data_IF_669714453219
#
_entry.id   IF_669714453219
#
_cell.length_a   1.000
_cell.length_b   1.000
_cell.length_c   1.000
_cell.angle_alpha   90.00
_cell.angle_beta   90.00
_cell.angle_gamma   90.00
#
_symmetry.space_group_name_H-M   'P 1'
#
loop_
_entity.id
_entity.type
_entity.pdbx_description
1 polymer ?
#
# COMPACT_ATOMS: atom_id res chain seq x y z
N UNK A 1 -76.47 -4.33 13.81
CA UNK A 1 -75.34 -5.29 13.36
C UNK A 1 -73.93 -4.98 13.50
N UNK A 2 -73.25 -4.87 13.96
CA UNK A 2 -71.24 -4.26 14.53
C UNK A 2 -71.15 -4.69 13.13
N UNK A 3 -69.95 -4.09 12.37
CA UNK A 3 -69.19 -4.21 11.48
C UNK A 3 -67.72 -4.49 11.94
N UNK A 4 -67.42 -5.98 12.34
CA UNK A 4 -66.58 -6.55 13.01
C UNK A 4 -65.78 -6.74 12.01
N UNK A 5 -65.35 -6.42 10.33
CA UNK A 5 -64.69 -6.67 9.68
C UNK A 5 -63.81 -5.67 9.39
N UNK A 6 -63.86 -4.38 9.88
CA UNK A 6 -62.84 -3.50 9.92
C UNK A 6 -61.60 -3.07 10.47
N UNK A 7 -61.52 -3.43 11.92
CA UNK A 7 -61.14 -3.77 13.25
C UNK A 7 -59.84 -4.80 12.72
N UNK A 8 -60.09 -5.87 12.35
CA UNK A 8 -59.69 -7.24 12.06
C UNK A 8 -58.23 -6.80 10.99
N UNK A 9 -58.85 -6.38 9.99
CA UNK A 9 -57.83 -5.82 8.81
C UNK A 9 -56.95 -4.26 9.61
N UNK A 10 -57.20 -3.32 9.72
CA UNK A 10 -56.33 -2.15 10.62
C UNK A 10 -55.32 -3.22 11.75
N UNK A 11 -55.96 -3.81 12.25
CA UNK A 11 -54.68 -4.64 13.27
C UNK A 11 -53.60 -5.68 12.47
N UNK A 12 -54.13 -6.26 11.52
CA UNK A 12 -53.12 -6.69 10.79
C UNK A 12 -51.84 -6.08 9.47
N UNK A 13 -52.69 -4.98 9.48
CA UNK A 13 -51.45 -3.94 9.05
C UNK A 13 -50.48 -3.40 9.88
N UNK A 14 -51.12 -3.05 11.23
CA UNK A 14 -50.29 -2.77 11.84
C UNK A 14 -49.05 -3.72 12.31
N UNK A 15 -49.57 -4.83 12.65
CA UNK A 15 -48.22 -5.66 13.13
C UNK A 15 -47.92 -6.18 11.90
N UNK A 16 -47.62 -6.06 10.37
CA UNK A 16 -47.02 -6.12 9.44
C UNK A 16 -45.63 -4.42 9.20
N UNK A 17 -46.50 -3.16 9.50
CA UNK A 17 -45.32 -1.86 9.73
C UNK A 17 -44.40 -2.63 11.02
N UNK A 18 -45.30 -3.17 12.28
CA UNK A 18 -44.25 -3.15 13.38
C UNK A 18 -42.90 -4.25 12.80
N UNK A 19 -43.54 -4.92 12.28
CA UNK A 19 -42.63 -6.41 11.69
C UNK A 19 -41.49 -5.61 10.69
N UNK A 20 -42.21 -5.17 10.21
CA UNK A 20 -41.17 -4.07 8.56
C UNK A 20 -40.26 -2.96 9.40
N UNK A 21 -40.80 -2.16 10.37
CA UNK A 21 -39.93 -1.48 11.08
C UNK A 21 -38.73 -2.38 11.91
N UNK A 22 -39.04 -3.41 13.13
CA UNK A 22 -38.05 -4.18 13.50
C UNK A 22 -37.15 -4.57 12.70
N UNK A 23 -37.02 -5.46 11.37
CA UNK A 23 -36.30 -6.08 10.44
C UNK A 23 -35.65 -4.64 10.06
N UNK A 24 -36.04 -3.57 9.76
CA UNK A 24 -35.26 -2.74 9.36
C UNK A 24 -33.93 -1.59 10.22
N UNK A 25 -34.72 -2.19 11.65
CA UNK A 25 -33.68 -1.73 12.69
C UNK A 25 -32.88 -2.38 13.29
N UNK A 26 -33.48 -4.08 12.87
CA UNK A 26 -31.93 -5.25 13.12
C UNK A 26 -31.12 -4.81 11.88
N UNK A 27 -31.36 -4.62 10.97
CA UNK A 27 -30.61 -4.11 9.33
C UNK A 27 -29.86 -2.96 9.56
N UNK A 28 -30.00 -1.95 10.30
CA UNK A 28 -29.33 -0.83 10.45
C UNK A 28 -27.98 -1.30 11.87
N UNK A 29 -28.49 -1.82 12.66
CA UNK A 29 -27.88 -2.28 13.88
C UNK A 29 -26.58 -3.65 13.46
N UNK A 30 -27.01 -4.03 12.24
CA UNK A 30 -26.07 -5.05 11.85
C UNK A 30 -24.94 -4.01 11.11
N UNK A 31 -25.28 -3.55 10.08
CA UNK A 31 -24.58 -2.89 9.45
C UNK A 31 -23.44 -1.53 10.19
N UNK A 32 -24.23 -1.18 11.34
CA UNK A 32 -23.90 0.00 12.47
C UNK A 32 -21.78 -1.39 12.86
N UNK A 33 -22.57 -2.58 13.00
CA UNK A 33 -20.87 -3.70 14.13
C UNK A 33 -20.03 -4.24 12.66
N UNK A 34 -20.42 -3.53 11.75
CA UNK A 34 -19.42 -3.66 9.98
C UNK A 34 -18.61 -3.01 10.89
N UNK A 35 -17.12 -3.45 11.25
CA UNK A 35 -15.64 -3.16 11.29
C UNK A 35 -15.59 -3.35 10.52
N UNK A 36 -15.13 -2.25 8.98
CA UNK A 36 -14.22 -2.12 8.12
C UNK A 36 -12.61 -1.76 8.75
N UNK A 37 -11.16 -2.69 8.36
CA UNK A 37 -10.05 -2.54 8.66
C UNK A 37 -9.31 -1.35 7.50
N UNK A 38 -8.81 -0.23 7.99
CA UNK A 38 -8.67 0.67 7.65
C UNK A 38 -7.62 1.23 8.14
N UNK A 39 -6.81 2.10 6.83
CA UNK A 39 -5.31 2.25 7.38
C UNK A 39 -4.34 1.76 6.22
N UNK A 40 -3.38 2.39 6.05
CA UNK A 40 -1.46 2.19 5.69
C UNK A 40 -1.12 1.64 6.75
N UNK A 41 -0.51 0.51 6.72
CA UNK A 41 0.25 0.44 7.75
C UNK A 41 1.55 0.61 7.69
N UNK A 42 2.53 1.13 8.63
CA UNK A 42 4.02 0.65 8.53
C UNK A 42 4.39 -0.37 8.44
N UNK A 43 5.46 -0.98 8.03
CA UNK A 43 5.92 -2.39 7.62
C UNK A 43 7.06 -2.27 8.96
N UNK A 44 7.58 -1.30 9.42
CA UNK A 44 8.60 -1.64 10.90
C UNK A 44 7.39 -1.08 12.32
N UNK A 45 6.51 -0.98 11.98
CA UNK A 45 5.63 -0.63 12.96
C UNK A 45 4.58 -1.95 13.03
N UNK A 46 4.46 -2.69 12.25
CA UNK A 46 3.45 -3.70 12.61
C UNK A 46 3.17 -4.88 13.32
N UNK A 47 4.27 -5.45 14.13
CA UNK A 47 4.47 -6.43 15.69
C UNK A 47 3.25 -5.38 16.74
N UNK A 48 3.42 -3.62 16.49
CA UNK A 48 2.71 -3.17 17.21
C UNK A 48 1.20 -2.56 16.66
N UNK A 49 1.25 -2.76 15.54
CA UNK A 49 -0.02 -1.95 15.34
C UNK A 49 -1.09 -3.26 14.98
N UNK A 50 -0.97 -4.13 14.07
CA UNK A 50 -1.75 -5.53 13.23
C UNK A 50 -1.32 -6.25 13.50
N UNK A 51 -0.51 -7.30 13.50
CA UNK A 51 0.02 -8.53 13.45
C UNK A 51 -0.83 -9.48 14.05
N UNK A 52 -1.31 -9.36 15.44
CA UNK A 52 -2.55 -9.92 16.21
C UNK A 52 -3.60 -10.16 15.36
N UNK A 53 -3.90 -9.30 15.01
CA UNK A 53 -5.58 -9.21 14.26
C UNK A 53 -5.33 -9.97 12.90
N UNK A 54 -4.01 -9.16 12.56
CA UNK A 54 -4.23 -10.66 11.30
C UNK A 54 -3.79 -11.99 11.22
N UNK A 55 -3.21 -12.09 12.13
CA UNK A 55 -2.87 -13.96 12.78
C UNK A 55 -4.39 -14.52 13.75
N UNK A 56 -5.62 -13.67 13.95
CA UNK A 56 -6.95 -13.94 14.62
C UNK A 56 -7.38 -14.22 13.01
N UNK A 57 -7.31 -13.73 12.16
CA UNK A 57 -7.64 -13.94 10.66
C UNK A 57 -7.29 -15.46 10.05
N UNK A 58 -5.89 -15.64 10.37
CA UNK A 58 -5.71 -16.75 9.73
C UNK A 58 -4.02 -16.84 9.26
N UNK A 59 -3.92 -15.21 9.44
CA UNK A 59 -2.17 -15.24 8.75
C UNK A 59 -1.36 -15.76 9.81
N UNK A 60 -0.70 -16.50 9.01
CA UNK A 60 0.76 -17.66 9.93
C UNK A 60 1.62 -17.04 10.00
N UNK A 61 2.31 -15.99 9.57
CA UNK A 61 3.52 -15.24 9.47
C UNK A 61 3.92 -14.30 10.52
N UNK A 62 5.02 -13.90 10.98
CA UNK A 62 5.27 -13.22 12.22
C UNK A 62 5.45 -12.20 11.08
N UNK A 63 5.44 -10.70 12.06
CA UNK A 63 5.73 -9.42 11.81
C UNK A 63 7.00 -9.40 10.71
N UNK A 64 8.28 -10.05 11.87
CA UNK A 64 9.47 -10.24 11.31
C UNK A 64 9.81 -11.06 9.80
N UNK A 65 9.16 -11.95 9.19
CA UNK A 65 8.91 -12.60 8.25
C UNK A 65 8.65 -11.29 7.24
N UNK A 66 7.35 -10.72 6.83
CA UNK A 66 7.31 -9.26 6.03
C UNK A 66 8.45 -8.70 6.23
N UNK A 67 8.83 -7.69 7.75
CA UNK A 67 9.66 -6.59 7.56
C UNK A 67 10.77 -6.91 8.89
N UNK A 68 12.28 -7.43 8.52
CA UNK A 68 12.96 -7.47 9.67
C UNK A 68 14.52 -6.33 9.08
N UNK A 69 14.74 -5.92 9.91
CA UNK A 69 15.78 -4.68 9.43
C UNK A 69 16.94 -5.42 8.95
N UNK A 70 17.66 -6.47 10.02
CA UNK A 70 18.46 -7.42 9.86
C UNK A 70 18.38 -8.69 8.81
N UNK A 71 17.20 -8.60 8.87
CA UNK A 71 17.07 -10.59 7.97
C UNK A 71 16.08 -9.88 6.91
N UNK A 72 16.21 -11.10 5.91
CA UNK A 72 15.57 -10.90 4.84
C UNK A 72 14.11 -11.13 4.93
N UNK A 73 13.30 -10.86 4.13
CA UNK A 73 11.58 -11.13 4.47
C UNK A 73 10.56 -10.64 2.94
N UNK A 74 9.49 -10.90 3.12
CA UNK A 74 8.77 -10.35 1.82
C UNK A 74 8.56 -9.27 1.20
N UNK A 75 8.83 -8.02 2.00
CA UNK A 75 9.49 -6.48 2.10
C UNK A 75 10.76 -6.67 0.50
N UNK A 76 11.64 -7.95 0.71
CA UNK A 76 12.54 -7.47 -0.26
C UNK A 76 12.26 -8.30 -1.45
N UNK A 77 11.27 -8.91 -1.40
CA UNK A 77 10.40 -9.58 -3.52
C UNK A 77 9.95 -7.97 -3.75
N UNK A 78 9.38 -7.36 -2.88
CA UNK A 78 8.79 -6.08 -3.85
C UNK A 78 9.55 -4.72 -4.05
N UNK A 79 8.49 -4.75 -5.41
CA UNK A 79 10.15 -3.56 -5.80
C UNK A 79 8.97 -2.22 -6.45
N UNK A 80 9.75 -1.14 -6.38
CA UNK A 80 9.32 0.11 -7.17
C UNK A 80 9.89 0.12 -8.12
N UNK A 81 8.60 0.63 -9.01
CA UNK A 81 9.02 0.32 -10.24
C UNK A 81 9.33 1.60 -11.00
N UNK A 82 9.95 2.74 -11.20
CA UNK A 82 10.19 4.14 -11.84
C UNK A 82 11.25 4.21 -12.44
N UNK A 83 11.51 5.77 -12.59
CA UNK A 83 12.40 5.90 -13.85
C UNK A 83 13.54 6.56 -13.30
N UNK A 84 14.60 5.72 -14.03
CA UNK A 84 16.56 6.38 -13.94
C UNK A 84 16.54 8.09 -13.31
N UNK A 85 17.56 8.20 -12.09
CA UNK A 85 17.46 9.29 -11.47
C UNK A 85 16.29 9.75 -10.83
N UNK A 86 15.14 9.12 -10.19
CA UNK A 86 14.37 9.15 -8.94
C UNK A 86 14.03 8.28 -8.66
N UNK A 87 14.45 8.14 -7.81
CA UNK A 87 14.66 6.56 -6.89
C UNK A 87 13.52 6.82 -5.47
N UNK A 88 12.85 7.99 -5.72
CA UNK A 88 11.85 7.78 -4.70
C UNK A 88 10.63 8.13 -5.25
N UNK A 89 10.57 8.01 -6.68
CA UNK A 89 9.34 8.45 -7.62
C UNK A 89 9.05 7.21 -8.28
N UNK A 90 7.84 6.24 -7.97
CA UNK A 90 7.22 4.85 -8.27
C UNK A 90 6.21 5.50 -9.45
N UNK A 91 6.06 4.82 -10.47
CA UNK A 91 4.46 5.16 -11.08
C UNK A 91 3.90 3.71 -10.80
N UNK A 92 4.58 2.27 -10.23
CA UNK A 92 4.12 1.11 -10.44
C UNK A 92 4.91 0.38 -8.91
N UNK A 93 4.33 -0.87 -8.47
CA UNK A 93 4.95 -1.67 -8.09
C UNK A 93 5.25 -2.99 -8.58
N UNK A 94 6.20 -3.94 -8.49
CA UNK A 94 6.31 -5.37 -9.07
C UNK A 94 6.44 -5.85 -7.82
N UNK A 95 6.90 -7.40 -8.31
CA UNK A 95 7.13 -8.89 -6.88
C UNK A 95 8.27 -9.25 -8.00
N UNK A 96 9.64 -9.41 -7.04
CA UNK A 96 10.82 -10.35 -8.00
C UNK A 96 9.85 -11.76 -7.62
N UNK A 97 9.99 -12.87 -8.51
CA UNK A 97 9.69 -14.07 -8.16
C UNK A 97 10.74 -15.48 -8.45
N UNK A 98 11.77 -14.74 -9.11
CA UNK A 98 13.04 -16.04 -9.33
C UNK A 98 14.29 -15.60 -9.00
N UNK A 99 15.13 -16.17 -8.68
CA UNK A 99 16.43 -15.67 -8.38
C UNK A 99 17.19 -14.92 -9.49
N UNK A 100 16.49 -15.68 -10.64
CA UNK A 100 16.99 -14.66 -11.73
C UNK A 100 16.67 -13.31 -12.43
N UNK A 101 15.43 -13.01 -11.29
CA UNK A 101 15.48 -11.64 -11.39
C UNK A 101 13.97 -11.24 -12.29
N UNK A 102 13.16 -12.31 -12.72
CA UNK A 102 11.66 -12.96 -12.85
C UNK A 102 11.38 -12.02 -12.42
N UNK A 103 10.29 -10.65 -12.79
CA UNK A 103 9.23 -9.94 -12.13
C UNK A 103 7.90 -9.68 -12.87
N UNK A 104 6.86 -10.07 -11.22
CA UNK A 104 5.49 -9.57 -11.79
C UNK A 104 5.08 -7.90 -11.77
N UNK A 105 4.18 -7.80 -12.14
CA UNK A 105 3.70 -6.40 -12.31
C UNK A 105 2.27 -6.64 -13.17
N UNK A 106 1.20 -5.47 -12.68
CA UNK A 106 -0.06 -5.04 -13.16
C UNK A 106 0.33 -4.89 -14.89
N UNK A 107 -0.58 -5.54 -14.95
CA UNK A 107 -0.16 -5.10 -17.44
C UNK A 107 -0.67 -3.57 -17.59
N UNK A 108 -1.30 -2.50 -16.86
CA UNK A 108 -1.38 -1.10 -16.79
C UNK A 108 -0.19 -0.76 -16.47
N UNK A 109 0.48 -1.17 -15.70
CA UNK A 109 2.64 -0.54 -15.66
C UNK A 109 3.24 -1.26 -16.84
N UNK A 110 3.14 -2.39 -17.31
CA UNK A 110 3.71 -2.50 -18.61
C UNK A 110 3.36 -1.62 -19.52
N UNK A 111 2.07 -1.08 -19.74
CA UNK A 111 1.73 -0.60 -21.20
C UNK A 111 1.93 0.11 -22.20
N UNK A 112 2.75 1.03 -21.27
CA UNK A 112 3.66 2.58 -22.60
C UNK A 112 5.02 1.41 -22.74
N UNK A 113 5.30 0.66 -22.28
CA UNK A 113 6.43 -0.27 -22.61
C UNK A 113 6.12 -1.13 -24.00
N UNK A 114 4.81 -1.72 -23.86
CA UNK A 114 4.14 -2.77 -24.63
C UNK A 114 3.85 -1.88 -26.13
N UNK A 115 3.40 -1.09 -25.82
CA UNK A 115 3.12 0.16 -26.99
C UNK A 115 4.24 0.60 -27.25
N UNK A 116 4.85 0.85 -26.69
CA UNK A 116 6.99 1.65 -27.37
C UNK A 116 7.13 0.07 -28.25
N UNK A 117 7.25 -1.05 -27.81
CA UNK A 117 7.58 -2.34 -28.70
C UNK A 117 6.69 -2.61 -29.53
N UNK A 118 5.62 -2.29 -29.63
CA UNK A 118 4.71 -2.35 -30.40
C UNK A 118 4.79 -1.65 -32.59
N UNK A 119 4.83 -2.37 -33.27
CA UNK A 119 4.52 -2.08 -34.45
C UNK A 119 3.66 -2.39 -35.33
N UNK A 120 3.08 -2.16 -36.14
CA UNK A 120 1.92 -2.64 -37.69
C UNK A 120 2.29 -4.14 -37.91
N UNK A 121 3.43 -4.91 -37.74
CA UNK A 121 3.66 -5.69 -38.11
C UNK A 121 3.93 -6.92 -36.82
N UNK A 122 3.55 -5.97 -35.65
CA UNK A 122 3.68 -7.30 -34.38
C UNK A 122 2.88 -6.13 -33.19
N UNK A 123 1.58 -6.13 -33.37
CA UNK A 123 0.93 -5.88 -32.16
C UNK A 123 0.56 -6.24 -30.61
N UNK A 124 1.87 -6.46 -29.86
CA UNK A 124 2.15 -6.65 -28.49
C UNK A 124 1.02 -6.58 -27.52
N UNK A 125 0.34 -5.26 -28.13
CA UNK A 125 -0.79 -5.21 -27.56
C UNK A 125 -1.86 -5.94 -27.71
N UNK A 126 -2.60 -6.28 -28.60
CA UNK A 126 -3.22 -7.42 -29.26
C UNK A 126 -2.54 -9.05 -29.00
N UNK A 127 -1.73 -8.68 -29.65
CA UNK A 127 -1.59 -10.87 -29.76
C UNK A 127 -0.34 -10.82 -28.65
N UNK A 128 -0.06 -10.56 -27.71
CA UNK A 128 0.90 -10.64 -26.43
C UNK A 128 1.88 -10.53 -26.54
N UNK A 129 3.31 -10.93 -26.16
CA UNK A 129 4.59 -11.04 -26.20
C UNK A 129 5.09 -12.17 -25.38
N UNK A 130 5.91 -12.90 -25.62
CA UNK A 130 6.81 -14.31 -24.58
C UNK A 130 7.80 -14.42 -25.33
N UNK A 131 8.52 -13.68 -24.26
CA UNK A 131 9.95 -14.76 -23.99
C UNK A 131 10.21 -14.81 -23.66
N UNK A 132 10.84 -16.62 -24.07
CA UNK A 132 11.30 -17.85 -23.79
C UNK A 132 12.32 -17.85 -23.32
N UNK A 133 13.57 -17.11 -23.49
CA UNK A 133 14.90 -16.71 -23.09
C UNK A 133 15.12 -15.43 -23.12
N UNK A 134 15.96 -15.24 -21.75
CA UNK A 134 16.37 -13.91 -21.05
C UNK A 134 16.95 -12.57 -22.33
N UNK A 135 17.66 -13.76 -23.33
CA UNK A 135 17.84 -12.76 -24.66
C UNK A 135 16.98 -12.69 -25.45
N UNK A 136 15.76 -13.14 -25.22
CA UNK A 136 14.95 -12.56 -25.83
C UNK A 136 14.08 -11.67 -25.33
N UNK A 137 14.03 -10.96 -24.00
CA UNK A 137 13.58 -10.09 -23.60
C UNK A 137 13.84 -8.65 -24.10
N UNK A 138 13.03 -7.73 -24.34
CA UNK A 138 12.74 -6.51 -24.91
C UNK A 138 13.04 -5.66 -23.77
N UNK A 139 14.50 -4.89 -24.15
CA UNK A 139 14.68 -4.03 -23.46
C UNK A 139 14.04 -2.55 -23.01
N UNK A 140 13.56 -2.10 -21.98
CA UNK A 140 13.03 -0.89 -21.31
C UNK A 140 13.88 -0.25 -20.70
N UNK A 141 14.62 0.75 -21.57
CA UNK A 141 15.85 1.67 -21.40
C UNK A 141 15.22 3.14 -19.96
N UNK A 142 15.81 3.06 -19.16
CA UNK A 142 15.44 4.10 -17.96
C UNK A 142 14.82 3.67 -17.56
N UNK A 143 13.80 2.81 -17.68
CA UNK A 143 13.00 2.24 -16.27
C UNK A 143 14.10 1.28 -14.89
N UNK A 144 13.72 1.70 -13.91
CA UNK A 144 14.38 0.99 -12.33
C UNK A 144 13.33 0.28 -11.99
N UNK A 145 13.87 -0.60 -11.13
CA UNK A 145 13.48 -1.55 -9.86
C UNK A 145 13.93 -0.79 -8.71
N UNK A 146 13.19 -0.39 -8.11
CA UNK A 146 13.82 0.02 -6.39
C UNK A 146 13.73 -1.01 -5.00
N UNK A 147 14.45 -1.42 -4.66
CA UNK A 147 14.06 -2.09 -3.76
C UNK A 147 14.01 -1.75 -2.35
N UNK A 148 13.22 -2.08 -1.20
CA UNK A 148 13.69 -0.86 -0.08
C UNK A 148 14.64 -1.75 1.13
N UNK A 149 15.59 -1.27 1.27
CA UNK A 149 16.73 -2.00 2.16
C UNK A 149 16.23 -1.59 3.47
N UNK A 150 15.66 -0.47 4.18
CA UNK A 150 16.18 -0.07 5.19
C UNK A 150 14.39 0.78 5.35
N UNK A 151 13.87 0.97 6.91
CA UNK A 151 12.87 1.92 7.32
C UNK A 151 13.56 2.09 8.78
N UNK A 152 13.63 3.46 8.93
CA UNK A 152 13.89 3.62 10.37
C UNK A 152 13.37 5.12 11.03
N UNK A 153 12.75 4.81 12.34
CA UNK A 153 12.06 6.29 12.76
C UNK A 153 13.08 6.82 13.45
N UNK A 154 13.30 8.35 12.75
CA UNK A 154 14.43 9.42 13.21
C UNK A 154 13.07 10.46 13.60
N UNK A 155 11.86 9.93 13.79
CA UNK A 155 11.23 11.06 15.25
C UNK A 155 12.34 11.67 16.04
N UNK A 156 12.94 10.97 16.68
CA UNK A 156 13.84 12.05 17.82
C UNK A 156 14.20 12.92 17.15
N UNK A 157 14.96 12.34 16.76
CA UNK A 157 16.29 13.28 15.62
C UNK A 157 15.70 14.30 14.53
N UNK A 158 14.69 14.45 14.31
CA UNK A 158 14.39 15.72 13.71
C UNK A 158 13.53 16.41 14.79
N UNK A 159 12.58 16.13 15.56
CA UNK A 159 12.06 16.75 16.90
C UNK A 159 12.87 17.70 17.72
N UNK A 160 14.07 17.37 17.81
CA UNK A 160 15.34 17.73 18.78
C UNK A 160 16.16 18.99 18.10
N UNK A 161 15.85 18.65 17.06
CA UNK A 161 16.03 20.56 16.20
C UNK A 161 14.72 21.10 16.39
N UNK A 162 13.62 20.66 16.60
CA UNK A 162 12.24 22.08 16.63
C UNK A 162 12.25 22.44 17.73
N UNK A 163 11.63 23.79 17.97
CA UNK A 163 11.15 24.34 19.11
C UNK A 163 9.83 25.61 18.54
N UNK A 164 8.93 26.04 19.84
CA UNK A 164 7.83 26.37 19.55
C UNK A 164 7.72 27.88 19.31
N UNK A 165 9.28 28.49 19.09
CA UNK A 165 9.72 29.85 18.72
C UNK A 165 10.11 29.97 17.05
N UNK A 166 10.27 28.95 16.42
CA UNK A 166 10.20 29.25 14.93
C UNK A 166 9.04 29.08 14.21
N UNK A 167 9.09 30.11 13.38
CA UNK A 167 8.38 30.71 12.35
C UNK A 167 8.55 29.00 11.51
N UNK A 168 7.32 28.82 10.03
CA UNK A 168 7.14 27.81 9.22
C UNK A 168 8.43 27.60 8.38
N UNK A 169 8.96 29.05 8.18
CA UNK A 169 10.17 29.03 7.07
C UNK A 169 11.47 28.21 8.06
N UNK A 170 11.69 28.51 9.44
CA UNK A 170 12.85 28.31 9.72
C UNK A 170 12.77 26.86 10.46
N UNK A 171 11.33 26.33 10.76
CA UNK A 171 10.99 24.79 10.77
C UNK A 171 11.59 23.92 9.83
N UNK A 172 10.56 24.30 8.68
CA UNK A 172 11.27 23.73 7.40
C UNK A 172 12.94 23.38 7.09
N UNK A 173 13.37 24.77 7.02
CA UNK A 173 14.64 24.82 6.76
C UNK A 173 14.97 23.98 7.92
N UNK A 174 15.21 23.93 9.39
CA UNK A 174 15.85 23.15 10.44
C UNK A 174 15.22 21.58 10.25
N UNK A 175 14.08 21.02 9.84
CA UNK A 175 13.98 19.41 9.00
C UNK A 175 14.52 19.18 7.58
N UNK A 176 15.26 20.20 6.81
CA UNK A 176 15.46 20.26 5.42
C UNK A 176 16.86 19.49 5.81
N UNK A 177 17.73 20.27 6.76
CA UNK A 177 18.61 20.42 7.22
C UNK A 177 19.56 18.87 8.21
N UNK A 178 18.82 18.45 8.85
CA UNK A 178 18.72 17.60 9.86
C UNK A 178 18.75 16.09 9.07
N UNK A 179 17.67 16.38 8.36
CA UNK A 179 17.15 15.34 7.08
C UNK A 179 18.43 14.80 6.64
N UNK A 180 18.66 15.99 5.47
CA UNK A 180 20.33 15.65 5.39
C UNK A 180 21.69 15.08 5.80
N UNK A 181 21.37 15.61 6.83
CA UNK A 181 22.44 15.11 7.73
C UNK A 181 22.18 13.10 8.01
N UNK A 182 21.02 13.04 8.41
CA UNK A 182 20.40 11.36 8.26
C UNK A 182 20.87 10.53 6.90
N UNK A 183 20.43 11.32 6.29
CA UNK A 183 20.18 10.21 4.81
C UNK A 183 22.58 10.29 4.13
N UNK A 184 23.23 11.09 4.31
CA UNK A 184 24.31 11.31 4.67
C UNK A 184 25.16 10.49 5.17
N UNK A 185 24.70 9.92 6.77
CA UNK A 185 25.16 9.27 7.74
C UNK A 185 24.36 7.42 7.02
N UNK A 186 23.16 7.52 6.99
CA UNK A 186 22.53 6.32 6.37
C UNK A 186 23.21 5.80 5.15
N UNK A 187 23.46 6.92 3.98
CA UNK A 187 23.95 6.48 2.82
C UNK A 187 25.58 6.54 2.75
N UNK A 188 26.14 6.58 3.90
CA UNK A 188 27.38 6.71 3.65
C UNK A 188 28.38 5.63 3.20
N UNK A 189 29.46 5.37 2.44
CA UNK A 189 30.28 4.33 1.93
C UNK A 189 29.37 3.23 0.91
N UNK A 190 27.54 3.22 1.15
CA UNK A 190 27.22 2.69 0.20
C UNK A 190 26.58 2.96 -1.44
N UNK A 191 26.04 2.41 -2.36
CA UNK A 191 25.25 2.83 -3.13
C UNK A 191 23.47 3.24 -3.16
N UNK A 192 23.24 3.29 -2.29
CA UNK A 192 21.69 3.59 -1.61
C UNK A 192 21.51 4.79 -1.81
N UNK A 193 20.52 5.53 -1.56
CA UNK A 193 19.90 6.48 -2.14
C UNK A 193 18.65 6.31 -0.41
N UNK A 194 18.85 7.55 -0.49
CA UNK A 194 17.87 7.62 1.13
C UNK A 194 17.37 9.08 0.84
N UNK A 195 15.81 8.91 1.98
CA UNK A 195 14.67 10.11 1.96
C UNK A 195 14.04 9.85 3.46
N UNK A 196 14.46 11.09 3.90
CA UNK A 196 12.98 11.18 5.27
C UNK A 196 12.02 12.09 4.53
N UNK A 197 10.56 11.56 5.33
CA UNK A 197 9.36 11.51 5.19
C UNK A 197 8.50 11.60 6.17
N UNK A 198 7.89 12.84 6.58
CA UNK A 198 6.52 13.12 7.53
C UNK A 198 6.13 11.67 7.53
N UNK A 199 5.64 10.70 8.29
CA UNK A 199 4.31 9.80 7.69
C UNK A 199 3.13 9.99 8.84
N UNK A 200 2.10 10.38 8.41
CA UNK A 200 1.02 10.65 9.37
C UNK A 200 -0.18 9.14 9.69
#
# INVERSE_FOLDING_TARGET
MYNFGVRKIEFNNTIIYMKRIIIIAAALLAVSMAKADEGMWLLSRLKQQNIEKMQQMGFKLTAEDIYDINKPGIKDAIVGLGNEGRPFRHFCSGEIISPNGLLLTNHHCGFDAIQAHSSVEHDYLRDGFWAYKMEDELANPGTTASILERMEDVTDRVNAVLNDKMNEAEREAAIAQVSAEIIKEATKGTKLSGQVQAMF
#
